data_IF_875898082909
#
_entry.id   IF_875898082909
#
_cell.length_a   1.000
_cell.length_b   1.000
_cell.length_c   1.000
_cell.angle_alpha   90.00
_cell.angle_beta   90.00
_cell.angle_gamma   90.00
#
_symmetry.space_group_name_H-M   'P 1'
#
loop_
_entity.id
_entity.type
_entity.pdbx_description
1 polymer ?
#
# COMPACT_ATOMS: atom_id res chain seq x y z
N UNK A 1 -6.05 -49.45 -63.95
CA UNK A 1 -6.31 -48.03 -64.67
C UNK A 1 -8.31 -48.43 -64.17
N UNK A 2 -8.61 -47.52 -63.96
CA UNK A 2 -9.64 -46.45 -63.96
C UNK A 2 -10.36 -46.42 -62.71
N UNK A 3 -10.30 -45.41 -61.48
CA UNK A 3 -11.42 -45.19 -60.62
C UNK A 3 -12.62 -44.72 -61.14
N UNK A 4 -13.72 -44.75 -60.51
CA UNK A 4 -15.43 -44.23 -60.82
C UNK A 4 -16.15 -44.72 -59.88
N UNK A 5 -16.99 -44.41 -58.90
CA UNK A 5 -17.56 -42.86 -58.78
C UNK A 5 -18.24 -42.98 -57.66
N UNK A 6 -17.89 -41.55 -56.90
CA UNK A 6 -18.70 -41.29 -55.37
C UNK A 6 -20.18 -40.88 -55.89
N UNK A 7 -21.31 -41.66 -55.01
CA UNK A 7 -22.52 -41.09 -55.24
C UNK A 7 -23.29 -41.35 -53.41
N UNK A 8 -22.65 -40.26 -52.66
CA UNK A 8 -23.71 -40.13 -51.25
C UNK A 8 -24.61 -41.02 -50.79
N UNK A 9 -24.87 -41.29 -49.45
CA UNK A 9 -26.25 -41.27 -48.70
C UNK A 9 -26.75 -40.46 -47.79
N UNK A 10 -27.85 -40.15 -48.33
CA UNK A 10 -28.83 -39.07 -47.40
C UNK A 10 -29.07 -40.16 -45.91
N UNK A 11 -28.57 -39.39 -44.96
CA UNK A 11 -28.55 -40.03 -44.03
C UNK A 11 -29.54 -38.89 -42.91
N UNK A 12 -30.53 -39.25 -42.00
CA UNK A 12 -31.76 -38.31 -41.31
C UNK A 12 -31.00 -37.99 -40.10
N UNK A 13 -30.92 -37.01 -39.30
CA UNK A 13 -31.56 -36.73 -38.10
C UNK A 13 -30.58 -37.66 -36.67
N UNK A 14 -30.05 -36.70 -36.04
CA UNK A 14 -30.14 -37.24 -34.55
C UNK A 14 -29.76 -35.93 -33.79
N UNK A 15 -30.08 -35.37 -33.73
CA UNK A 15 -30.26 -34.19 -32.90
C UNK A 15 -29.70 -34.52 -31.51
N UNK A 16 -28.39 -34.37 -30.95
CA UNK A 16 -28.20 -34.59 -29.71
C UNK A 16 -27.84 -33.10 -28.91
N UNK A 17 -28.81 -33.12 -27.89
CA UNK A 17 -28.96 -31.54 -27.48
C UNK A 17 -27.55 -31.67 -25.86
N UNK A 18 -26.49 -31.09 -26.56
CA UNK A 18 -25.33 -30.64 -26.14
C UNK A 18 -25.85 -29.64 -24.66
N UNK A 19 -26.15 -29.71 -23.47
CA UNK A 19 -26.36 -29.19 -22.14
C UNK A 19 -24.97 -28.35 -22.01
N UNK A 20 -24.67 -27.21 -22.57
CA UNK A 20 -23.64 -26.89 -22.17
C UNK A 20 -23.57 -25.87 -20.90
N UNK A 21 -23.44 -26.89 -20.08
CA UNK A 21 -22.95 -26.06 -18.41
C UNK A 21 -22.19 -24.96 -18.30
N UNK A 22 -22.59 -23.33 -18.29
CA UNK A 22 -22.02 -22.36 -18.58
C UNK A 22 -21.40 -22.29 -16.98
N UNK A 23 -20.17 -22.74 -16.86
CA UNK A 23 -19.47 -22.18 -15.08
C UNK A 23 -19.29 -20.69 -15.28
N UNK A 24 -20.20 -20.25 -14.37
CA UNK A 24 -19.72 -18.54 -14.35
C UNK A 24 -18.82 -18.71 -13.54
N UNK A 25 -17.03 -18.40 -14.15
CA UNK A 25 -16.11 -17.86 -13.31
C UNK A 25 -16.17 -16.63 -13.29
N UNK A 26 -16.24 -16.53 -11.93
CA UNK A 26 -16.42 -15.25 -10.98
C UNK A 26 -14.68 -14.67 -11.43
N UNK A 27 -15.08 -13.83 -12.43
CA UNK A 27 -13.57 -12.64 -12.81
C UNK A 27 -13.38 -11.97 -11.23
N UNK A 28 -12.51 -11.91 -10.52
CA UNK A 28 -12.51 -10.90 -9.52
C UNK A 28 -11.74 -10.11 -10.18
N UNK A 29 -12.46 -8.82 -10.47
CA UNK A 29 -11.78 -7.89 -11.38
C UNK A 29 -10.80 -7.70 -10.46
N UNK A 30 -9.53 -7.12 -11.31
CA UNK A 30 -8.22 -6.48 -10.87
C UNK A 30 -8.93 -5.57 -10.53
N UNK A 31 -8.93 -5.61 -8.87
CA UNK A 31 -9.27 -4.20 -7.73
C UNK A 31 -7.41 -3.39 -7.87
N UNK A 32 -7.81 -1.86 -8.63
CA UNK A 32 -6.82 -1.61 -8.89
C UNK A 32 -5.53 -1.12 -7.94
N UNK A 33 -5.00 -2.13 -8.63
CA UNK A 33 -3.17 -2.48 -7.82
C UNK A 33 -2.16 -1.33 -8.42
N UNK A 34 -2.38 -0.30 -7.46
CA UNK A 34 -1.83 0.96 -7.35
C UNK A 34 -0.05 0.43 -7.62
N UNK A 35 0.48 0.73 -8.63
CA UNK A 35 1.87 0.65 -8.96
C UNK A 35 3.13 0.97 -7.23
N UNK A 36 3.68 -0.52 -7.32
CA UNK A 36 4.56 -0.61 -6.38
C UNK A 36 5.89 -0.30 -6.47
N UNK A 37 6.64 0.43 -5.52
CA UNK A 37 7.55 1.13 -5.52
C UNK A 37 8.83 0.62 -4.33
N UNK A 38 10.30 0.79 -4.41
CA UNK A 38 10.97 0.34 -3.63
C UNK A 38 11.79 -0.65 -3.74
N UNK A 39 13.02 -1.40 -2.99
CA UNK A 39 13.50 -2.51 -3.34
C UNK A 39 12.49 -3.77 -3.29
N UNK A 40 13.31 -4.85 -4.02
CA UNK A 40 12.24 -6.05 -4.59
C UNK A 40 12.10 -6.85 -3.20
N UNK A 41 12.74 -6.54 -2.35
CA UNK A 41 12.64 -7.00 -0.90
C UNK A 41 11.77 -6.75 -0.28
N UNK A 42 11.52 -4.83 -0.78
CA UNK A 42 9.95 -4.03 0.31
C UNK A 42 9.31 -3.27 -0.85
N UNK A 43 8.66 -3.55 -1.39
CA UNK A 43 7.78 -2.38 -1.76
C UNK A 43 6.53 -2.32 -1.45
N UNK A 44 5.97 -0.76 -1.58
CA UNK A 44 5.36 0.20 -1.28
C UNK A 44 4.64 0.80 -2.16
N UNK A 45 3.32 1.17 -1.95
CA UNK A 45 2.29 1.89 -2.75
C UNK A 45 2.91 3.48 -2.43
N UNK A 46 3.11 4.47 -3.55
CA UNK A 46 3.57 5.95 -3.53
C UNK A 46 2.15 6.53 -2.97
N UNK A 47 1.83 7.42 -1.93
CA UNK A 47 0.77 8.17 -1.98
C UNK A 47 0.50 9.13 -3.18
N UNK A 48 -0.40 9.75 -3.72
CA UNK A 48 -0.12 10.44 -4.66
C UNK A 48 -0.42 11.84 -4.92
N UNK A 49 0.14 12.30 -3.38
CA UNK A 49 0.75 13.86 -3.01
C UNK A 49 1.94 13.81 -2.93
N UNK A 50 2.56 12.85 -2.61
CA UNK A 50 3.57 12.57 -2.70
C UNK A 50 4.69 12.53 -3.97
N UNK A 51 5.78 13.20 -3.94
CA UNK A 51 6.75 13.79 -5.35
C UNK A 51 7.96 13.28 -4.77
N UNK A 52 9.21 13.03 -5.55
CA UNK A 52 10.78 12.54 -5.08
C UNK A 52 10.83 11.15 -5.40
N UNK A 53 11.82 11.05 -4.52
CA UNK A 53 12.46 9.71 -3.71
C UNK A 53 12.05 9.28 -2.77
N UNK A 54 11.41 8.11 -2.39
CA UNK A 54 10.73 7.78 -1.51
C UNK A 54 11.54 6.76 -0.63
N UNK A 55 11.69 6.67 0.40
CA UNK A 55 11.77 5.82 1.55
C UNK A 55 11.12 5.44 2.36
N UNK A 56 10.68 3.72 2.40
CA UNK A 56 10.34 3.30 3.96
C UNK A 56 11.35 2.83 4.82
N UNK A 57 11.01 3.42 5.68
CA UNK A 57 11.54 2.69 7.07
C UNK A 57 11.13 2.27 8.35
N UNK A 58 10.94 0.66 8.00
CA UNK A 58 9.75 -0.33 8.27
C UNK A 58 9.65 -1.43 8.34
N UNK A 59 9.14 -2.37 8.75
CA UNK A 59 9.42 -3.78 8.26
C UNK A 59 8.64 -4.16 7.00
N UNK A 60 8.90 -5.25 6.60
CA UNK A 60 8.57 -5.91 5.10
C UNK A 60 8.35 -7.25 5.61
N UNK A 61 7.11 -7.81 4.94
CA UNK A 61 6.96 -9.32 4.67
C UNK A 61 6.35 -9.30 3.39
N UNK A 62 7.17 -10.79 2.92
CA UNK A 62 6.73 -11.18 1.29
C UNK A 62 7.13 -10.05 0.64
N UNK A 63 8.08 -9.73 0.78
CA UNK A 63 8.51 -8.60 -0.52
C UNK A 63 7.77 -6.65 -0.30
N UNK A 64 6.98 -7.09 0.69
CA UNK A 64 6.21 -5.94 1.06
C UNK A 64 6.15 -4.95 2.21
N UNK A 65 6.00 -3.77 2.33
CA UNK A 65 6.31 -2.80 3.41
C UNK A 65 5.04 -3.53 4.10
N UNK A 66 5.40 -3.58 5.62
CA UNK A 66 3.74 -4.26 6.55
C UNK A 66 4.19 -3.64 7.74
N UNK A 67 3.45 -3.15 8.76
CA UNK A 67 3.58 -2.87 10.04
C UNK A 67 3.87 -1.27 10.29
N UNK A 68 4.18 -1.03 10.91
CA UNK A 68 4.75 0.16 11.50
C UNK A 68 5.85 1.17 11.18
N UNK A 69 6.00 2.32 10.48
CA UNK A 69 7.46 2.98 10.04
C UNK A 69 6.83 4.19 9.60
N UNK A 70 7.74 4.52 8.83
CA UNK A 70 7.77 5.73 8.09
C UNK A 70 8.47 5.84 6.72
N UNK A 71 7.50 6.86 6.47
CA UNK A 71 7.29 6.83 5.20
C UNK A 71 7.94 8.59 4.49
N UNK A 72 9.11 8.59 4.17
CA UNK A 72 9.86 9.81 3.37
C UNK A 72 9.72 10.02 2.16
N UNK A 73 9.67 11.38 1.62
CA UNK A 73 9.65 12.09 0.36
C UNK A 73 10.95 13.12 0.14
N UNK A 74 12.04 12.84 -0.11
CA UNK A 74 12.83 13.59 -0.63
C UNK A 74 12.78 14.24 -2.15
N UNK A 75 12.37 15.52 -1.66
CA UNK A 75 12.29 16.60 -2.57
C UNK A 75 13.15 17.54 -2.67
N UNK A 76 13.76 17.62 -3.80
CA UNK A 76 15.07 18.67 -4.32
C UNK A 76 14.31 20.37 -3.88
N UNK A 77 15.52 20.78 -3.06
CA UNK A 77 15.31 22.06 -2.34
C UNK A 77 13.56 22.22 -1.45
N UNK A 78 13.18 21.37 -1.25
CA UNK A 78 11.95 21.36 -0.19
C UNK A 78 12.22 20.72 1.04
N UNK A 79 12.05 20.57 2.09
CA UNK A 79 11.51 20.19 3.24
C UNK A 79 11.03 18.95 3.04
N UNK A 80 11.16 17.50 3.81
CA UNK A 80 10.67 16.68 2.66
C UNK A 80 9.26 16.28 3.43
N UNK A 81 8.85 16.07 3.06
CA UNK A 81 7.24 15.32 3.29
C UNK A 81 6.93 13.95 3.58
N UNK A 82 6.55 13.89 4.81
CA UNK A 82 6.89 12.52 5.94
C UNK A 82 5.69 12.25 6.52
N UNK A 83 5.65 10.83 6.30
CA UNK A 83 4.35 9.79 6.72
C UNK A 83 4.96 9.05 7.56
N UNK A 84 3.89 9.37 9.22
CA UNK A 84 4.47 8.29 10.31
C UNK A 84 2.93 7.36 10.54
N UNK A 85 3.44 6.19 10.33
CA UNK A 85 2.24 5.02 10.71
C UNK A 85 1.90 3.70 10.26
N UNK A 86 1.03 3.06 9.34
CA UNK A 86 1.24 1.80 9.67
C UNK A 86 0.82 1.85 7.49
N UNK A 87 1.63 0.22 7.17
CA UNK A 87 1.21 0.24 5.81
C UNK A 87 0.52 -1.55 6.13
N UNK A 88 0.10 -1.66 4.88
CA UNK A 88 -0.35 -3.14 4.93
C UNK A 88 -0.37 -3.78 3.17
N UNK A 89 0.43 -5.35 3.34
CA UNK A 89 0.54 -5.49 2.35
C UNK A 89 1.06 -4.13 1.00
N UNK A 90 2.17 -3.53 1.11
CA UNK A 90 2.45 -2.58 0.73
C UNK A 90 1.54 -1.20 0.75
N UNK A 91 0.39 -1.04 1.05
CA UNK A 91 -0.18 0.08 1.06
C UNK A 91 -0.30 0.79 2.44
N UNK A 92 -0.27 1.93 1.89
CA UNK A 92 -0.44 2.82 3.31
C UNK A 92 -2.09 2.51 3.61
N UNK A 93 -2.46 2.51 5.52
CA UNK A 93 -3.23 2.48 5.80
C UNK A 93 -3.77 3.32 6.75
N UNK A 94 -3.37 3.76 7.86
CA UNK A 94 -3.59 4.81 8.92
C UNK A 94 -2.77 5.48 9.06
N UNK A 95 -2.72 6.69 9.78
CA UNK A 95 -1.06 7.61 10.65
C UNK A 95 -1.56 8.84 10.07
N UNK A 96 -0.47 9.88 10.39
CA UNK A 96 -0.45 10.95 10.15
C UNK A 96 1.00 11.53 9.03
N UNK A 97 0.41 12.55 8.17
CA UNK A 97 1.59 13.33 7.24
C UNK A 97 1.66 14.46 8.09
N UNK A 98 2.95 14.71 8.10
CA UNK A 98 3.63 15.71 8.27
C UNK A 98 4.04 16.47 7.26
N UNK A 99 3.35 17.84 7.05
CA UNK A 99 3.70 18.76 5.68
C UNK A 99 4.35 20.56 6.41
N UNK A 100 4.94 21.20 5.75
CA UNK A 100 5.49 22.37 6.13
C UNK A 100 4.21 23.41 7.17
N UNK A 101 2.71 23.09 6.68
CA UNK A 101 1.47 23.45 7.32
C UNK A 101 1.24 23.11 8.78
N UNK A 102 1.89 21.86 8.91
CA UNK A 102 1.39 20.99 10.37
C UNK A 102 1.14 19.77 9.78
N UNK A 103 -0.08 18.70 10.43
CA UNK A 103 -0.28 17.53 10.48
C UNK A 103 -1.52 17.44 9.84
N UNK A 104 -1.62 16.41 8.85
CA UNK A 104 -2.67 15.78 8.17
C UNK A 104 -2.83 14.26 9.02
N UNK A 105 -4.11 13.94 9.41
CA UNK A 105 -4.00 12.70 10.24
C UNK A 105 -5.35 11.91 9.58
N UNK A 106 -5.29 11.01 8.72
CA UNK A 106 -6.42 10.33 8.97
C UNK A 106 -5.61 8.58 7.85
N UNK A 107 -7.06 8.23 7.00
CA UNK A 107 -6.73 7.10 6.50
C UNK A 107 -6.43 7.36 5.56
N UNK A 108 -6.20 5.97 4.42
CA UNK A 108 -5.47 5.83 3.61
C UNK A 108 -6.15 5.34 2.26
N UNK A 109 -6.88 5.79 1.38
CA UNK A 109 -7.53 4.78 0.63
C UNK A 109 -7.30 5.11 -0.66
N UNK A 110 -6.89 4.52 -1.54
CA UNK A 110 -6.21 4.20 -2.65
C UNK A 110 -5.06 5.11 -2.96
N UNK A 111 -4.28 5.40 -2.89
CA UNK A 111 -3.28 6.10 -2.35
C UNK A 111 -3.28 7.55 -1.94
N UNK A 112 -5.08 7.74 -1.48
CA UNK A 112 -5.05 9.23 -1.37
C UNK A 112 -5.18 9.44 0.55
N UNK A 113 -4.68 10.49 1.15
CA UNK A 113 -5.37 10.50 2.54
C UNK A 113 -6.49 11.11 2.28
N UNK A 114 -7.41 10.58 3.26
CA UNK A 114 -8.48 11.04 3.50
C UNK A 114 -8.55 11.56 5.03
N UNK A 115 -8.36 13.01 5.01
CA UNK A 115 -8.34 13.79 6.36
C UNK A 115 -9.89 12.66 7.40
N UNK A 116 -9.63 13.15 8.14
CA UNK A 116 -10.63 12.88 9.36
C UNK A 116 -10.66 13.81 10.32
N UNK A 117 -12.08 14.77 10.53
CA UNK A 117 -12.38 15.73 11.62
C UNK A 117 -12.42 15.04 12.73
N UNK A 118 -13.06 13.76 12.46
CA UNK A 118 -13.28 12.82 13.50
C UNK A 118 -12.85 12.66 14.62
N UNK A 119 -12.90 12.88 16.04
CA UNK A 119 -11.82 13.08 17.80
C UNK A 119 -11.51 11.45 17.41
N UNK A 120 -12.01 10.64 17.12
CA UNK A 120 -11.99 9.37 17.36
C UNK A 120 -10.74 8.77 16.27
N UNK A 121 -10.95 9.17 14.99
CA UNK A 121 -10.05 8.73 14.12
C UNK A 121 -9.00 9.79 14.05
N UNK A 122 -8.94 10.70 14.45
CA UNK A 122 -8.12 11.94 14.89
C UNK A 122 -6.67 11.18 15.72
N UNK A 123 -7.41 10.50 17.08
CA UNK A 123 -6.50 10.22 17.98
C UNK A 123 -5.86 8.67 17.56
N UNK A 124 -6.48 7.97 17.08
CA UNK A 124 -5.96 6.64 16.35
C UNK A 124 -4.75 7.06 14.96
N UNK A 125 -5.11 7.98 14.62
CA UNK A 125 -4.05 8.20 13.83
C UNK A 125 -2.64 8.98 14.21
N UNK A 126 -2.76 9.51 15.47
CA UNK A 126 -2.06 9.90 15.69
C UNK A 126 -1.17 9.67 16.80
N UNK A 127 -2.34 8.39 17.67
CA UNK A 127 -1.21 7.06 18.29
C UNK A 127 -0.63 6.58 17.43
N UNK A 128 -1.16 5.95 16.38
CA UNK A 128 -0.18 4.80 15.36
C UNK A 128 0.84 5.51 14.82
N UNK A 129 0.70 7.12 14.83
CA UNK A 129 2.17 7.89 14.28
C UNK A 129 3.12 7.88 15.29
N UNK A 130 2.95 8.11 16.17
CA UNK A 130 3.84 7.74 17.29
C UNK A 130 4.38 6.92 17.97
N UNK A 131 3.43 5.63 17.97
CA UNK A 131 4.02 4.48 17.79
C UNK A 131 4.75 4.18 16.76
N UNK A 132 4.91 4.47 15.56
CA UNK A 132 5.65 4.38 14.47
C UNK A 132 6.50 5.19 14.29
N UNK A 133 6.91 6.09 14.88
CA UNK A 133 7.99 6.76 15.17
C UNK A 133 8.99 6.14 16.47
N UNK A 134 8.07 5.63 17.45
CA UNK A 134 8.97 4.97 18.55
C UNK A 134 9.74 3.62 17.32
N UNK A 135 8.97 2.99 16.87
CA UNK A 135 9.14 1.70 16.85
C UNK A 135 10.49 1.81 15.32
N UNK A 136 10.27 3.44 14.69
CA UNK A 136 11.77 3.37 13.76
C UNK A 136 13.05 4.17 14.58
N UNK A 137 12.63 5.03 15.69
CA UNK A 137 13.65 5.40 16.87
C UNK A 137 14.34 3.96 17.19
N UNK A 138 13.73 3.12 17.75
CA UNK A 138 13.91 1.25 18.42
C UNK A 138 14.92 0.50 17.03
N UNK A 139 14.79 0.95 15.60
CA UNK A 139 15.04 0.35 14.49
C UNK A 139 17.09 0.80 14.46
N UNK A 140 16.67 2.46 14.87
CA UNK A 140 17.94 3.12 14.77
C UNK A 140 18.76 2.97 15.50
N UNK A 141 18.49 2.98 16.61
CA UNK A 141 19.21 2.77 17.95
C UNK A 141 19.78 1.07 17.70
N UNK A 142 18.83 0.12 17.40
CA UNK A 142 19.65 -1.31 17.04
C UNK A 142 20.62 -1.32 15.83
N UNK A 143 20.72 -0.35 14.93
CA UNK A 143 21.26 -0.26 13.42
C UNK A 143 22.62 0.69 14.25
N UNK A 144 22.77 0.87 15.59
CA UNK A 144 24.38 2.13 15.92
C UNK A 144 24.03 3.13 15.94
N UNK A 145 22.43 4.00 15.10
CA UNK A 145 22.60 5.29 14.20
C UNK A 145 21.37 5.84 15.74
N UNK A 146 22.38 6.65 17.11
CA UNK A 146 21.89 6.81 17.81
C UNK A 146 20.91 8.51 17.28
N UNK A 147 22.19 9.15 16.67
CA UNK A 147 21.69 10.58 16.08
C UNK A 147 20.05 10.46 15.08
N UNK A 148 20.04 9.43 14.44
CA UNK A 148 18.16 8.93 13.85
C UNK A 148 17.66 8.74 14.72
N UNK A 149 18.02 7.82 15.77
CA UNK A 149 16.83 7.18 16.86
C UNK A 149 16.43 8.49 17.41
N UNK A 150 17.41 9.15 17.99
CA UNK A 150 17.02 10.76 19.12
C UNK A 150 16.07 11.50 18.37
N UNK A 151 16.03 11.73 17.12
CA UNK A 151 15.56 12.35 16.39
C UNK A 151 13.65 11.19 16.20
N UNK A 152 13.34 10.76 16.12
CA UNK A 152 12.91 9.69 15.61
C UNK A 152 11.98 9.54 17.47
N UNK A 153 12.60 9.67 18.28
CA UNK A 153 12.15 9.99 19.88
C UNK A 153 11.70 11.08 20.05
N UNK A 154 12.42 12.27 19.77
CA UNK A 154 11.69 13.57 19.65
C UNK A 154 9.99 13.87 18.97
N UNK A 155 10.01 13.27 17.93
CA UNK A 155 9.16 12.97 17.23
C UNK A 155 8.04 12.45 17.25
N UNK A 156 8.12 11.15 17.99
CA UNK A 156 7.33 10.50 18.78
C UNK A 156 6.50 11.12 20.14
N UNK A 157 7.39 11.75 21.04
CA UNK A 157 6.51 12.76 21.66
C UNK A 157 6.08 14.08 21.20
N UNK A 158 6.44 14.60 20.13
CA UNK A 158 5.47 15.91 19.66
C UNK A 158 4.35 14.73 18.90
N UNK A 159 4.37 13.74 18.24
CA UNK A 159 3.13 13.21 17.90
C UNK A 159 2.10 13.15 19.38
N UNK A 160 2.72 12.63 20.31
CA UNK A 160 1.89 12.18 21.20
C UNK A 160 1.26 13.55 21.91
N UNK A 161 2.11 14.22 22.17
CA UNK A 161 1.71 15.62 22.82
C UNK A 161 0.64 16.52 22.00
N UNK A 162 0.44 15.70 20.72
CA UNK A 162 -0.69 16.53 19.81
C UNK A 162 -2.52 15.72 20.65
N UNK A 163 -2.08 15.16 21.35
CA UNK A 163 -3.31 14.27 21.80
C UNK A 163 -3.47 14.81 23.16
N UNK A 164 -2.90 15.31 24.18
CA UNK A 164 -2.90 15.93 25.58
C UNK A 164 -3.64 17.18 25.62
#
# INVERSE_FOLDING_TARGET
>A
MGGAALMKPRLRGLAIALLAGCTLAAAAQPGSTMPLFGAADCRFARPTDFAGSLRWEGGCVDGRADGRGVLRAYVAQHSPKVFYGRLKAGQLALGVVETPDGYIAGNFVDGKLKPSEERGDFIRAFDEAAAAAKEAAARFRKAGNEASARHYEERAAQLAAQMD
#
